data_IF_239683961600
#
_entry.id   IF_239683961600
#
_cell.length_a   1.000
_cell.length_b   1.000
_cell.length_c   1.000
_cell.angle_alpha   90.00
_cell.angle_beta   90.00
_cell.angle_gamma   90.00
#
_symmetry.space_group_name_H-M   'P 1'
#
loop_
_entity.id
_entity.type
_entity.pdbx_description
1 polymer ?
#
# COMPACT_ATOMS: atom_id res chain seq x y z
N UNK A 1 4.40 -21.92 7.50
CA UNK A 1 2.59 -21.30 7.77
C UNK A 1 1.86 -22.53 8.58
N UNK A 2 1.58 -22.56 9.26
CA UNK A 2 0.16 -23.27 9.97
C UNK A 2 -1.41 -23.07 9.79
N UNK A 3 -1.56 -24.74 9.40
CA UNK A 3 -2.85 -24.07 8.76
C UNK A 3 -4.01 -24.99 10.40
N UNK A 4 -4.84 -23.82 10.80
CA UNK A 4 -5.41 -24.21 12.10
C UNK A 4 -6.63 -24.37 11.75
N UNK A 5 -7.52 -25.73 12.47
CA UNK A 5 -9.35 -25.68 12.37
C UNK A 5 -9.40 -25.32 14.07
N UNK A 6 -10.35 -25.21 14.30
CA UNK A 6 -10.71 -24.61 16.09
C UNK A 6 -9.76 -24.45 17.09
N UNK A 7 -8.60 -23.83 16.38
CA UNK A 7 -7.35 -23.63 17.22
C UNK A 7 -6.40 -24.78 17.10
N UNK A 8 -6.47 -26.00 16.40
CA UNK A 8 -5.58 -26.77 16.80
C UNK A 8 -4.89 -27.17 15.04
N UNK A 9 -3.32 -27.37 15.49
CA UNK A 9 -2.96 -27.42 14.12
C UNK A 9 -3.12 -28.69 13.27
N UNK A 10 -3.54 -28.63 11.55
CA UNK A 10 -4.21 -29.44 10.95
C UNK A 10 -3.08 -30.09 10.40
N UNK A 11 -2.21 -28.97 9.77
CA UNK A 11 -0.87 -28.90 8.87
C UNK A 11 0.27 -27.48 8.71
N UNK A 12 1.49 -27.99 8.46
CA UNK A 12 2.09 -27.26 8.34
C UNK A 12 2.89 -27.33 6.69
N UNK A 13 2.45 -26.30 5.99
CA UNK A 13 3.62 -25.87 5.29
C UNK A 13 4.33 -24.78 4.90
N UNK A 14 5.60 -25.29 4.21
CA UNK A 14 6.65 -24.46 3.86
C UNK A 14 6.52 -23.67 2.78
N UNK A 15 5.95 -22.32 2.83
CA UNK A 15 5.56 -21.40 2.41
C UNK A 15 4.38 -20.33 2.52
N UNK A 16 4.01 -19.34 1.65
CA UNK A 16 2.60 -19.17 2.01
C UNK A 16 1.64 -19.95 0.48
N UNK A 17 0.53 -19.98 1.58
CA UNK A 17 -0.65 -20.94 1.41
C UNK A 17 -2.09 -19.64 0.60
N UNK A 18 -2.68 -20.12 -0.14
CA UNK A 18 -3.72 -19.01 -0.26
C UNK A 18 -4.76 -19.89 0.77
N UNK A 19 -5.85 -18.60 1.13
CA UNK A 19 -7.16 -19.31 2.14
C UNK A 19 -8.16 -20.03 1.69
N UNK A 20 -8.32 -20.53 0.42
CA UNK A 20 -9.14 -21.36 -0.29
C UNK A 20 -8.22 -22.64 -0.61
N UNK A 21 -7.04 -22.74 -0.56
CA UNK A 21 -6.32 -23.81 -0.65
C UNK A 21 -6.26 -24.42 0.62
N UNK A 22 -6.30 -23.55 1.37
CA UNK A 22 -5.83 -24.25 2.86
C UNK A 22 -7.28 -24.74 3.39
N UNK A 23 -8.48 -24.33 2.92
CA UNK A 23 -9.74 -24.78 3.17
C UNK A 23 -9.79 -25.79 2.69
N UNK A 24 -9.45 -26.27 1.38
CA UNK A 24 -9.63 -27.37 0.54
C UNK A 24 -8.95 -28.39 1.76
N UNK A 25 -7.49 -28.29 1.78
CA UNK A 25 -6.69 -29.50 2.73
C UNK A 25 -7.65 -29.43 4.09
N UNK A 26 -7.91 -28.73 5.28
CA UNK A 26 -8.66 -29.35 5.81
C UNK A 26 -9.72 -29.97 5.39
N UNK A 27 -10.57 -29.63 4.90
CA UNK A 27 -11.57 -30.22 3.83
C UNK A 27 -11.48 -31.65 3.71
N UNK A 28 -10.25 -32.06 3.06
CA UNK A 28 -9.83 -32.68 2.63
C UNK A 28 -9.05 -33.83 4.07
N UNK A 29 -8.23 -33.70 4.98
CA UNK A 29 -7.96 -34.12 6.62
C UNK A 29 -8.92 -34.62 7.20
N UNK A 30 -10.44 -33.50 7.50
CA UNK A 30 -11.09 -34.33 8.33
C UNK A 30 -12.73 -34.80 7.53
N UNK A 31 -12.37 -34.79 6.29
CA UNK A 31 -13.50 -35.33 5.77
C UNK A 31 -15.14 -35.45 6.02
N UNK A 32 -15.08 -33.92 6.35
CA UNK A 32 -16.78 -33.18 6.69
C UNK A 32 -16.46 -31.88 5.71
N UNK A 33 -17.54 -31.38 6.31
CA UNK A 33 -17.44 -29.69 5.36
C UNK A 33 -17.61 -29.28 6.90
N UNK A 34 -16.32 -27.93 6.08
CA UNK A 34 -15.90 -27.18 7.17
C UNK A 34 -16.23 -25.80 7.17
N UNK A 35 -16.77 -24.82 7.87
CA UNK A 35 -17.25 -23.61 7.88
C UNK A 35 -15.86 -22.49 7.65
N UNK A 36 -15.51 -21.87 7.03
CA UNK A 36 -14.38 -21.09 7.37
C UNK A 36 -13.78 -20.55 8.03
N UNK A 37 -14.78 -19.99 9.04
CA UNK A 37 -14.66 -19.22 10.46
C UNK A 37 -14.07 -20.12 11.68
N UNK A 38 -13.85 -22.07 10.94
CA UNK A 38 -13.44 -22.61 12.00
C UNK A 38 -11.70 -22.34 11.99
N UNK A 39 -11.39 -22.09 10.31
CA UNK A 39 -9.85 -22.36 9.67
C UNK A 39 -8.87 -20.79 10.07
N UNK A 40 -7.91 -21.02 10.38
CA UNK A 40 -7.41 -19.96 10.48
C UNK A 40 -5.71 -20.49 9.75
N UNK A 41 -5.01 -19.55 9.56
CA UNK A 41 -3.65 -19.34 8.58
C UNK A 41 -2.56 -18.64 9.73
N UNK A 42 -1.87 -19.38 10.36
CA UNK A 42 -0.59 -18.25 11.22
C UNK A 42 0.42 -18.63 10.56
N UNK A 43 0.88 -17.16 10.06
CA UNK A 43 2.13 -17.41 9.14
C UNK A 43 3.34 -17.61 10.24
N UNK A 44 4.37 -17.95 9.85
CA UNK A 44 5.67 -18.26 10.87
C UNK A 44 6.65 -17.93 10.44
N UNK A 45 6.86 -17.48 8.82
CA UNK A 45 7.79 -16.68 8.71
C UNK A 45 7.60 -14.90 7.93
N UNK A 46 8.90 -14.19 8.11
CA UNK A 46 8.45 -12.88 7.34
C UNK A 46 8.17 -12.52 6.28
N UNK A 47 8.43 -13.81 5.22
CA UNK A 47 8.02 -14.20 3.79
C UNK A 47 6.46 -14.34 3.85
N UNK A 48 5.83 -15.48 4.44
CA UNK A 48 4.38 -15.40 4.64
C UNK A 48 3.76 -14.87 5.26
N UNK A 49 3.98 -13.81 6.51
CA UNK A 49 3.31 -12.69 6.67
C UNK A 49 3.54 -11.65 5.77
N UNK A 50 4.14 -11.12 5.16
CA UNK A 50 4.47 -10.47 4.09
C UNK A 50 3.40 -10.66 3.03
N UNK A 51 3.19 -12.08 2.86
CA UNK A 51 2.17 -12.61 1.60
C UNK A 51 0.73 -12.69 2.10
N UNK A 52 0.33 -13.04 3.23
CA UNK A 52 -0.82 -12.92 4.34
C UNK A 52 -1.12 -11.15 4.34
N UNK A 53 -0.42 -10.20 4.60
CA UNK A 53 -0.84 -9.16 4.68
C UNK A 53 -1.24 -8.31 3.06
N UNK A 54 -0.07 -9.11 1.97
CA UNK A 54 -0.36 -8.43 0.64
C UNK A 54 -1.74 -8.97 0.16
N UNK A 55 -2.26 -9.98 0.65
CA UNK A 55 -3.56 -10.66 0.28
C UNK A 55 -4.44 -9.85 0.80
N UNK A 56 -4.89 -9.43 2.05
CA UNK A 56 -5.17 -8.70 2.78
C UNK A 56 -5.54 -7.28 2.46
N UNK A 57 -4.50 -6.84 1.50
CA UNK A 57 -4.43 -5.12 0.98
C UNK A 57 -5.52 -5.72 -0.34
N UNK A 58 -4.89 -6.84 -1.15
CA UNK A 58 -6.02 -6.78 -2.32
C UNK A 58 -7.38 -6.87 -2.25
N UNK A 59 -7.80 -7.56 -0.98
CA UNK A 59 -9.09 -7.91 -0.63
C UNK A 59 -9.73 -6.49 -0.35
N UNK A 60 -8.82 -5.99 0.51
CA UNK A 60 -9.56 -4.46 1.24
C UNK A 60 -9.45 -3.60 0.25
N UNK A 61 -8.35 -3.19 -0.01
CA UNK A 61 -7.83 -1.62 -0.89
C UNK A 61 -7.89 -1.54 -2.22
N UNK A 62 -8.20 -3.16 -2.71
CA UNK A 62 -7.96 -3.59 -4.48
C UNK A 62 -6.82 -3.95 -4.93
N UNK A 63 -6.71 -4.63 -5.96
CA UNK A 63 -5.66 -5.24 -7.05
C UNK A 63 -4.43 -4.26 -7.25
N UNK A 64 -3.51 -4.69 -7.26
CA UNK A 64 -2.40 -3.96 -7.51
C UNK A 64 -2.56 -2.73 -9.00
N UNK A 65 -3.38 -3.33 -9.53
CA UNK A 65 -3.63 -2.76 -11.39
C UNK A 65 -4.70 -1.14 -10.34
N UNK A 66 -5.67 -1.48 -9.91
CA UNK A 66 -6.61 -0.58 -9.22
C UNK A 66 -5.71 0.75 -7.97
N UNK A 67 -4.61 -0.09 -7.34
CA UNK A 67 -3.49 0.85 -6.38
C UNK A 67 -2.63 1.50 -7.36
N UNK A 68 -1.87 1.18 -8.93
CA UNK A 68 -1.69 1.83 -9.56
C UNK A 68 -2.06 2.65 -10.17
N UNK A 69 -3.58 2.82 -10.64
CA UNK A 69 -4.36 2.93 -10.98
C UNK A 69 -4.27 4.89 -10.32
N UNK A 70 -4.55 4.58 -8.83
CA UNK A 70 -5.05 5.25 -8.04
C UNK A 70 -3.74 6.37 -7.59
N UNK A 71 -2.67 5.18 -7.79
CA UNK A 71 -1.48 6.12 -7.52
C UNK A 71 -0.48 7.18 -8.85
N UNK A 72 -1.14 6.72 -9.81
CA UNK A 72 -1.07 7.44 -10.86
C UNK A 72 -1.70 9.07 -11.14
N UNK A 73 -3.14 8.64 -11.01
CA UNK A 73 -4.04 9.72 -11.03
C UNK A 73 -3.44 11.14 -9.45
N UNK A 74 -3.49 10.18 -8.66
CA UNK A 74 -2.58 11.04 -7.46
C UNK A 74 -1.56 11.90 -8.23
N UNK A 75 -0.30 11.03 -8.98
CA UNK A 75 1.01 12.06 -9.72
C UNK A 75 0.40 12.64 -10.89
N UNK A 76 -0.72 12.28 -11.50
CA UNK A 76 -1.36 13.37 -12.74
C UNK A 76 -1.46 14.51 -12.45
N UNK A 77 -2.85 14.13 -10.78
CA UNK A 77 -3.41 15.61 -10.01
C UNK A 77 -1.52 16.52 -9.60
N UNK A 78 -1.28 15.51 -9.04
CA UNK A 78 0.13 16.57 -8.44
C UNK A 78 1.17 17.70 -10.23
N UNK A 79 1.14 16.84 -10.38
CA UNK A 79 2.16 17.24 -11.88
C UNK A 79 0.98 18.43 -12.58
N UNK A 80 -0.34 18.25 -12.86
CA UNK A 80 -1.25 18.95 -13.17
C UNK A 80 -1.02 20.77 -12.45
N UNK A 81 -1.25 20.62 -11.01
CA UNK A 81 -0.81 21.54 -10.04
C UNK A 81 0.55 22.35 -9.74
N UNK A 82 1.41 21.45 -9.90
CA UNK A 82 2.93 22.02 -10.36
C UNK A 82 2.90 22.88 -11.15
N UNK A 83 2.38 22.44 -12.60
CA UNK A 83 2.64 23.11 -13.57
C UNK A 83 1.82 24.25 -13.60
N UNK A 84 1.10 24.40 -13.14
CA UNK A 84 0.05 25.35 -12.64
C UNK A 84 0.97 26.81 -12.08
N UNK A 85 1.21 26.32 -11.17
CA UNK A 85 2.58 26.83 -9.79
C UNK A 85 3.46 27.58 -10.50
N UNK A 86 4.40 26.82 -10.81
CA UNK A 86 5.35 27.21 -12.26
C UNK A 86 5.34 27.95 -13.13
N UNK A 87 4.00 28.43 -13.66
CA UNK A 87 3.63 29.34 -14.51
C UNK A 87 3.34 30.58 -14.19
N UNK A 88 2.06 29.98 -13.00
CA UNK A 88 2.11 31.27 -12.43
C UNK A 88 2.95 32.05 -11.63
N UNK A 89 4.07 31.51 -11.06
CA UNK A 89 5.40 31.92 -10.84
C UNK A 89 6.44 32.81 -11.04
N UNK A 90 6.44 32.04 -12.63
CA UNK A 90 7.37 32.84 -13.57
C UNK A 90 6.74 34.02 -14.42
N UNK A 91 5.15 33.99 -14.05
CA UNK A 91 4.53 35.10 -14.07
C UNK A 91 4.43 36.45 -13.40
N UNK A 92 4.35 36.14 -12.39
CA UNK A 92 4.45 36.70 -10.93
C UNK A 92 5.88 38.12 -10.80
N UNK A 93 5.31 39.17 -10.73
CA UNK A 93 6.20 40.23 -10.60
C UNK A 93 5.84 40.58 -9.22
N UNK A 94 5.17 40.03 -8.52
CA UNK A 94 4.74 40.74 -6.54
C UNK A 94 4.69 39.79 -5.75
N UNK A 95 5.30 39.75 -4.63
CA UNK A 95 4.61 38.92 -3.68
C UNK A 95 3.53 38.39 -3.28
N UNK A 96 2.51 39.34 -3.76
CA UNK A 96 0.84 39.11 -4.22
C UNK A 96 0.60 38.40 -5.00
N UNK A 97 1.28 38.63 -5.98
CA UNK A 97 0.82 37.31 -7.58
C UNK A 97 1.49 36.07 -6.72
N UNK A 98 2.54 36.19 -6.41
CA UNK A 98 3.17 34.50 -5.63
C UNK A 98 2.45 34.01 -4.77
N UNK A 99 1.65 34.63 -3.48
CA UNK A 99 0.82 33.88 -2.86
C UNK A 99 -0.14 33.63 -3.91
N UNK A 100 -0.94 34.51 -4.35
CA UNK A 100 -2.13 33.74 -5.21
C UNK A 100 -1.59 33.04 -6.69
N UNK A 101 -0.41 32.56 -6.50
CA UNK A 101 -0.18 31.34 -7.78
C UNK A 101 -0.59 30.05 -6.79
N UNK A 102 0.00 30.11 -5.59
CA UNK A 102 -0.48 29.04 -4.48
C UNK A 102 -1.75 29.03 -3.77
N UNK A 103 -2.68 29.75 -3.95
CA UNK A 103 -3.83 30.08 -3.48
C UNK A 103 -4.59 28.87 -3.70
N UNK A 104 -4.96 28.41 -5.59
CA UNK A 104 -5.72 27.04 -5.47
C UNK A 104 -5.43 25.75 -5.39
N UNK A 105 -3.75 25.45 -4.96
CA UNK A 105 -3.43 24.27 -4.61
C UNK A 105 -3.43 24.17 -3.00
N UNK A 106 -3.28 25.23 -2.39
CA UNK A 106 -3.93 25.64 -1.12
C UNK A 106 -4.69 25.21 -0.31
N UNK A 107 -5.83 25.21 -1.13
CA UNK A 107 -7.35 25.25 -0.40
C UNK A 107 -7.13 23.51 -0.54
N UNK A 108 -7.11 23.02 -1.76
CA UNK A 108 -6.51 20.96 -1.50
C UNK A 108 -5.59 20.99 -0.76
N UNK A 109 -4.93 21.15 -0.35
CA UNK A 109 -3.60 21.06 0.57
C UNK A 109 -3.92 20.98 1.89
N UNK A 110 -4.91 22.20 2.25
CA UNK A 110 -4.86 22.62 3.68
C UNK A 110 -6.54 21.17 4.10
N UNK A 111 -7.30 21.14 3.28
CA UNK A 111 -8.30 20.05 3.62
C UNK A 111 -7.95 18.54 3.22
N UNK A 112 -6.82 18.63 2.91
CA UNK A 112 -6.23 17.25 2.73
C UNK A 112 -5.01 17.09 4.18
N UNK A 113 -4.60 18.09 4.14
CA UNK A 113 -3.89 18.22 5.65
C UNK A 113 -4.38 18.36 6.79
N UNK A 114 -5.66 18.67 7.01
CA UNK A 114 -6.27 18.20 7.72
C UNK A 114 -7.40 17.19 8.28
N UNK A 115 -7.29 16.47 7.33
CA UNK A 115 -7.88 14.98 6.98
C UNK A 115 -6.95 13.80 7.61
N UNK A 116 -5.65 14.46 7.25
CA UNK A 116 -4.66 13.84 7.82
C UNK A 116 -4.33 13.22 9.37
N UNK A 117 -4.11 15.03 9.65
CA UNK A 117 -4.17 15.52 11.06
C UNK A 117 -4.84 15.06 12.10
N UNK A 118 -6.14 15.12 11.64
CA UNK A 118 -7.21 14.52 12.22
C UNK A 118 -7.47 12.66 12.41
N UNK A 119 -6.68 12.54 11.39
CA UNK A 119 -7.15 10.64 11.67
C UNK A 119 -7.96 10.56 10.44
N UNK A 120 -8.72 11.05 9.63
CA UNK A 120 -9.52 10.64 8.92
C UNK A 120 -8.87 10.27 7.66
N UNK A 121 -8.06 10.50 7.15
CA UNK A 121 -7.13 10.17 6.26
C UNK A 121 -5.86 9.43 6.78
N UNK A 122 -5.82 8.27 6.40
CA UNK A 122 -4.47 7.35 7.32
C UNK A 122 -3.50 6.93 5.70
N UNK A 123 -2.17 7.77 6.11
CA UNK A 123 -0.81 7.33 4.97
C UNK A 123 -0.07 5.97 5.61
N UNK A 124 0.11 5.40 4.35
CA UNK A 124 0.63 4.43 4.97
C UNK A 124 1.98 4.42 5.94
N UNK A 125 2.87 5.57 5.02
CA UNK A 125 4.12 5.61 5.84
C UNK A 125 3.76 6.30 7.58
N UNK A 126 2.40 6.58 7.54
CA UNK A 126 2.58 6.98 9.10
C UNK A 126 2.16 5.48 10.09
N UNK A 127 2.09 4.64 9.29
CA UNK A 127 2.21 3.45 10.15
C UNK A 127 3.66 2.61 9.97
N UNK A 128 4.35 2.36 8.66
CA UNK A 128 5.75 2.19 8.68
C UNK A 128 6.97 2.58 9.11
N UNK A 129 6.36 3.83 9.39
CA UNK A 129 7.58 4.81 9.85
C UNK A 129 8.50 5.58 8.98
N UNK A 130 8.87 6.69 8.77
CA UNK A 130 9.28 7.39 7.81
C UNK A 130 10.93 6.69 6.82
N UNK A 131 11.54 6.77 7.97
CA UNK A 131 12.70 5.92 7.85
C UNK A 131 12.76 4.86 6.86
N UNK A 132 12.02 4.23 7.56
CA UNK A 132 11.50 2.68 6.70
C UNK A 132 10.97 3.11 5.36
N UNK A 133 9.99 3.64 4.84
CA UNK A 133 9.52 4.08 3.75
C UNK A 133 10.91 4.73 2.45
N UNK A 134 12.02 5.13 3.38
CA UNK A 134 13.15 6.34 2.17
C UNK A 134 13.78 5.23 2.42
N UNK A 135 14.17 4.38 3.52
CA UNK A 135 14.68 3.22 3.25
C UNK A 135 14.63 2.39 2.08
N UNK A 136 13.28 2.06 1.97
CA UNK A 136 12.62 1.31 0.71
C UNK A 136 12.32 2.21 -0.63
N UNK A 137 12.61 3.19 -0.44
CA UNK A 137 12.58 4.02 -2.13
C UNK A 137 14.05 3.89 -2.16
N UNK A 138 14.98 4.49 -1.67
CA UNK A 138 16.93 4.66 -1.88
C UNK A 138 17.23 2.76 -2.57
N UNK A 139 16.56 1.76 -1.51
CA UNK A 139 16.71 0.63 -1.90
C UNK A 139 16.69 0.06 -3.26
N UNK A 140 15.14 0.08 -3.38
CA UNK A 140 14.45 0.33 -4.86
C UNK A 140 15.02 0.89 -6.20
N UNK A 141 14.94 2.11 -5.83
CA UNK A 141 15.66 3.27 -6.69
C UNK A 141 17.08 2.90 -7.30
N UNK A 142 17.30 2.26 -5.98
CA UNK A 142 19.28 1.54 -6.44
C UNK A 142 19.66 0.72 -7.45
N UNK A 143 18.46 -0.38 -6.67
CA UNK A 143 18.73 -1.68 -7.79
C UNK A 143 18.05 -1.85 -8.96
N UNK A 144 17.63 -0.66 -9.37
CA UNK A 144 16.31 -0.26 -10.37
C UNK A 144 17.75 0.23 -11.61
N UNK A 145 18.30 1.19 -10.88
CA UNK A 145 19.69 1.76 -11.85
C UNK A 145 20.59 1.53 -11.96
N UNK A 146 21.32 0.50 -10.87
CA UNK A 146 22.24 -0.83 -11.08
C UNK A 146 21.59 -1.66 -12.40
N UNK A 147 20.78 -1.82 -12.15
CA UNK A 147 20.28 -2.68 -13.67
C UNK A 147 20.27 -2.06 -14.94
N UNK A 148 19.64 -0.49 -15.04
CA UNK A 148 19.85 0.11 -16.20
C UNK A 148 21.17 0.64 -16.34
N UNK A 149 22.30 0.76 -15.76
CA UNK A 149 23.35 1.05 -15.49
C UNK A 149 24.18 0.17 -16.51
N UNK A 150 23.32 -1.44 -16.83
CA UNK A 150 24.52 -2.25 -17.53
C UNK A 150 23.71 -2.53 -18.29
N UNK A 151 22.40 -1.66 -19.11
CA UNK A 151 22.11 -1.60 -20.51
C UNK A 151 23.29 -0.80 -21.29
#
# INVERSE_FOLDING_TARGET
MRINYQGQTIANFNGAIAFLDALSIVQETLGHEILPEDVSLEPETKFEVTTAIREKIEDEAGDQASLLGTTADGVQLLLFGFCQLVVKLNAASTLAEVREAAGPFNDLASSFLTKVESGEVKLPFQVKGLESVVEDIESRATAVAEVLGQS
#
